data_IF_545340530122
#
_entry.id   IF_545340530122
#
_cell.length_a   1.000
_cell.length_b   1.000
_cell.length_c   1.000
_cell.angle_alpha   90.00
_cell.angle_beta   90.00
_cell.angle_gamma   90.00
#
_symmetry.space_group_name_H-M   'P 1'
#
loop_
_entity.id
_entity.type
_entity.pdbx_description
1 polymer ?
#
# COMPACT_ATOMS: atom_id res chain seq x y z
N UNK A 1 -20.95 5.81 7.37
CA UNK A 1 -22.31 5.35 8.44
C UNK A 1 -21.69 3.96 9.21
N UNK A 2 -22.17 3.08 9.74
CA UNK A 2 -22.03 2.36 10.34
C UNK A 2 -22.99 0.88 10.03
N UNK A 3 -21.96 -0.48 9.53
CA UNK A 3 -22.76 -1.47 9.14
C UNK A 3 -23.79 -1.92 10.02
N UNK A 4 -24.76 -2.18 9.40
CA UNK A 4 -26.52 -2.52 10.01
C UNK A 4 -26.66 -3.76 8.80
N UNK A 5 -27.10 -5.07 8.85
CA UNK A 5 -27.77 -6.22 8.16
C UNK A 5 -28.88 -5.28 7.95
N UNK A 6 -30.08 -4.47 8.49
CA UNK A 6 -31.63 -4.11 8.15
C UNK A 6 -31.28 -3.38 7.12
N UNK A 7 -30.27 -2.52 6.55
CA UNK A 7 -30.05 -1.65 5.40
C UNK A 7 -29.40 -1.98 4.33
N UNK A 8 -29.68 -1.71 3.68
CA UNK A 8 -29.50 -1.76 1.76
C UNK A 8 -28.04 -0.88 1.52
N UNK A 9 -26.81 -1.24 2.46
CA UNK A 9 -25.67 -0.33 2.34
C UNK A 9 -24.62 -0.94 1.28
N UNK A 10 -23.77 -0.64 1.25
CA UNK A 10 -22.06 -0.86 0.51
C UNK A 10 -21.36 -0.90 0.65
N UNK A 11 -20.75 -2.12 1.55
CA UNK A 11 -19.64 -2.44 2.89
C UNK A 11 -18.69 -2.53 1.76
N UNK A 12 -17.70 -1.50 1.89
CA UNK A 12 -16.07 -1.14 1.12
C UNK A 12 -15.17 -1.34 2.12
N UNK A 13 -14.29 -2.27 2.14
CA UNK A 13 -12.98 -2.60 2.74
C UNK A 13 -12.05 -1.72 2.48
N UNK A 14 -10.87 -0.97 3.22
CA UNK A 14 -10.08 -0.44 2.55
C UNK A 14 -8.91 0.19 4.02
N UNK A 15 -7.62 0.49 3.72
CA UNK A 15 -6.79 0.47 4.57
C UNK A 15 -6.67 1.79 4.55
N UNK A 16 -7.01 3.05 5.08
CA UNK A 16 -6.72 4.23 4.83
C UNK A 16 -5.73 5.22 5.95
N UNK A 17 -4.91 4.63 5.08
CA UNK A 17 -3.55 5.35 5.20
C UNK A 17 -2.60 5.40 4.12
N UNK A 18 -3.23 6.04 2.67
CA UNK A 18 -2.62 5.77 1.73
C UNK A 18 -3.02 6.77 0.16
N UNK A 19 -2.57 7.58 0.75
CA UNK A 19 -2.60 9.19 0.12
C UNK A 19 -1.78 8.74 -1.18
N UNK A 20 -2.91 9.30 -2.27
CA UNK A 20 -4.26 10.19 -2.56
C UNK A 20 -5.14 9.08 -2.94
N UNK A 21 -5.09 7.95 -2.42
CA UNK A 21 -6.27 6.78 -2.91
C UNK A 21 -7.32 6.25 -1.91
N UNK A 22 -6.62 5.80 -0.60
CA UNK A 22 -7.43 6.51 0.15
C UNK A 22 -6.50 6.99 1.76
N UNK A 23 -7.64 7.13 2.31
CA UNK A 23 -6.71 8.50 3.53
C UNK A 23 -7.91 9.29 4.55
N UNK A 24 -7.55 9.48 5.66
CA UNK A 24 -8.15 10.06 6.61
C UNK A 24 -7.78 11.83 6.66
N UNK A 25 -8.98 12.51 6.64
CA UNK A 25 -8.36 13.77 6.75
C UNK A 25 -9.70 14.29 8.19
N UNK A 26 -9.17 14.10 9.01
CA UNK A 26 -10.14 14.78 10.43
C UNK A 26 -10.88 13.04 10.56
N UNK A 27 -12.34 13.10 10.17
CA UNK A 27 -12.62 11.89 10.91
C UNK A 27 -13.64 11.36 8.84
N UNK A 28 -13.18 12.35 8.37
CA UNK A 28 -13.68 11.70 6.89
C UNK A 28 -12.75 11.39 5.80
N UNK A 29 -13.20 10.31 5.36
CA UNK A 29 -12.69 9.22 4.69
C UNK A 29 -12.39 10.06 3.07
N UNK A 30 -11.28 10.32 2.67
CA UNK A 30 -10.53 10.61 1.41
C UNK A 30 -10.34 9.96 0.41
N UNK A 31 -10.00 10.43 -0.86
CA UNK A 31 -9.13 9.82 -1.36
C UNK A 31 -9.56 9.62 -3.23
N UNK A 32 -8.92 9.01 -4.01
CA UNK A 32 -9.52 8.71 -5.44
C UNK A 32 -10.61 7.47 -5.32
N UNK A 33 -10.18 6.22 -4.37
CA UNK A 33 -10.70 5.73 -3.96
C UNK A 33 -12.17 5.41 -3.10
N UNK A 34 -11.77 6.03 -2.07
CA UNK A 34 -13.20 6.96 -1.53
C UNK A 34 -14.16 7.42 -2.27
N UNK A 35 -13.95 8.26 -2.84
CA UNK A 35 -14.69 9.40 -3.90
C UNK A 35 -15.49 8.12 -4.66
N UNK A 36 -14.61 7.55 -5.34
CA UNK A 36 -15.47 5.73 -6.35
C UNK A 36 -16.32 5.16 -5.51
N UNK A 37 -15.65 4.75 -4.38
CA UNK A 37 -16.52 4.32 -3.44
C UNK A 37 -18.24 4.60 -3.30
N UNK A 38 -18.01 6.56 -2.74
CA UNK A 38 -19.21 7.16 -2.69
C UNK A 38 -20.13 7.06 -3.94
N UNK A 39 -19.20 7.19 -5.06
CA UNK A 39 -19.98 7.10 -6.96
C UNK A 39 -20.88 5.81 -6.83
N UNK A 40 -20.10 4.85 -6.33
CA UNK A 40 -20.59 3.30 -6.64
C UNK A 40 -21.92 3.20 -5.54
N UNK A 41 -21.65 3.83 -4.46
CA UNK A 41 -23.00 3.35 -3.96
C UNK A 41 -24.34 4.39 -3.93
N UNK A 42 -23.79 5.30 -4.82
CA UNK A 42 -25.16 6.47 -5.02
C UNK A 42 -25.64 5.59 -6.64
N UNK A 43 -24.95 5.33 -7.33
CA UNK A 43 -25.36 4.57 -8.34
C UNK A 43 -26.13 3.49 -7.79
N UNK A 44 -25.73 2.36 -7.07
CA UNK A 44 -26.86 1.42 -6.37
C UNK A 44 -27.24 1.49 -5.66
N UNK A 45 -28.00 3.24 -5.60
CA UNK A 45 -28.85 3.60 -4.61
C UNK A 45 -28.81 3.44 -3.26
N UNK A 46 -27.43 2.82 -2.66
CA UNK A 46 -27.18 1.65 -1.29
C UNK A 46 -26.57 3.16 -0.63
N UNK A 47 -27.04 3.02 0.87
CA UNK A 47 -25.66 3.97 1.67
C UNK A 47 -24.39 3.16 1.95
N UNK A 48 -23.73 3.95 1.92
CA UNK A 48 -21.44 3.59 1.62
C UNK A 48 -21.30 3.35 3.71
N UNK A 49 -21.02 2.73 3.58
CA UNK A 49 -20.23 1.45 5.23
C UNK A 49 -18.52 1.56 4.34
N UNK A 50 -17.82 2.53 5.39
CA UNK A 50 -16.43 1.98 5.02
C UNK A 50 -15.81 1.28 6.08
N UNK A 51 -15.12 -0.02 5.93
CA UNK A 51 -14.86 -0.53 6.95
C UNK A 51 -13.42 -0.32 6.46
N UNK A 52 -12.56 0.45 7.38
CA UNK A 52 -10.64 0.46 7.34
C UNK A 52 -10.59 -0.60 8.72
N UNK A 53 -9.64 -1.16 7.76
CA UNK A 53 -8.51 -2.17 8.45
C UNK A 53 -7.06 -2.59 8.07
N UNK A 54 -6.41 -3.38 8.68
CA UNK A 54 -4.93 -3.62 8.32
C UNK A 54 -5.09 -3.90 6.78
N UNK A 55 -4.50 -3.77 5.85
CA UNK A 55 -4.28 -3.90 4.45
C UNK A 55 -4.64 -5.24 4.32
N UNK A 56 -3.61 -6.09 4.73
CA UNK A 56 -3.15 -7.78 4.61
C UNK A 56 -4.91 -8.33 4.96
N UNK A 57 -5.49 -7.84 5.38
CA UNK A 57 -6.73 -8.11 5.59
C UNK A 57 -7.71 -7.76 4.82
N UNK A 58 -8.11 -7.17 3.79
CA UNK A 58 -8.88 -6.62 2.94
C UNK A 58 -9.21 -7.69 2.06
N UNK A 59 -8.19 -8.46 1.26
CA UNK A 59 -9.02 -9.71 0.35
C UNK A 59 -9.54 -9.99 0.86
N UNK A 60 -9.28 -10.85 2.09
CA UNK A 60 -9.80 -12.07 2.87
C UNK A 60 -11.13 -11.38 3.16
N UNK A 61 -11.21 -10.62 3.67
CA UNK A 61 -13.02 -9.89 4.29
C UNK A 61 -13.60 -9.77 3.85
N UNK A 62 -13.22 -9.54 1.86
CA UNK A 62 -14.46 -9.61 1.05
C UNK A 62 -14.57 -10.97 0.26
N UNK A 63 -13.72 -12.05 0.92
CA UNK A 63 -13.80 -13.07 0.08
C UNK A 63 -14.00 -14.20 0.98
N UNK A 64 -14.13 -13.42 2.18
CA UNK A 64 -14.80 -14.30 3.20
C UNK A 64 -16.55 -13.23 3.42
N UNK A 65 -16.59 -12.73 2.67
CA UNK A 65 -18.26 -11.67 2.39
C UNK A 65 -18.73 -10.92 3.96
N UNK A 66 -17.44 -10.43 4.08
CA UNK A 66 -17.56 -9.53 5.59
C UNK A 66 -17.62 -8.04 4.76
N UNK A 67 -17.64 -8.05 3.69
CA UNK A 67 -17.23 -6.69 3.04
C UNK A 67 -18.11 -7.21 1.48
N UNK A 68 -18.72 -6.42 0.52
CA UNK A 68 -18.86 -6.77 -0.86
C UNK A 68 -17.74 -6.25 -1.61
N UNK A 69 -17.41 -5.64 -1.48
CA UNK A 69 -15.83 -4.60 -1.96
C UNK A 69 -14.75 -4.32 -1.31
N UNK A 70 -13.44 -4.40 -2.08
CA UNK A 70 -12.00 -3.89 -1.25
C UNK A 70 -12.05 -2.53 -2.59
N UNK A 71 -11.72 -1.61 -1.88
CA UNK A 71 -10.93 -0.57 -2.36
C UNK A 71 -10.43 0.37 -1.66
N UNK A 72 -8.65 -0.28 -2.01
CA UNK A 72 -7.44 -0.32 -1.04
C UNK A 72 -6.12 -0.08 -2.45
N UNK A 73 -6.07 0.44 -3.21
CA UNK A 73 -5.03 0.66 -4.42
C UNK A 73 -4.33 -1.06 -4.44
N UNK A 74 -5.75 -1.88 -4.65
CA UNK A 74 -5.17 -3.05 -4.67
C UNK A 74 -4.22 -3.42 -6.19
N UNK A 75 -3.40 -4.07 -5.75
CA UNK A 75 -2.40 -4.55 -7.79
C UNK A 75 -3.21 -5.90 -7.49
N UNK A 76 -3.22 -6.56 -8.59
CA UNK A 76 -4.43 -7.22 -9.43
C UNK A 76 -2.64 -8.38 -9.49
N UNK A 77 -2.97 -9.49 -8.47
CA UNK A 77 -1.64 -10.85 -8.56
C UNK A 77 -2.76 -12.06 -8.22
N UNK A 78 -1.91 -13.21 -8.52
CA UNK A 78 -2.59 -14.38 -8.75
C UNK A 78 -2.88 -14.91 -7.38
N UNK A 79 -2.09 -14.54 -6.34
CA UNK A 79 -2.55 -15.02 -4.54
C UNK A 79 -4.09 -14.29 -4.69
N UNK A 80 -3.83 -12.83 -4.74
CA UNK A 80 -5.36 -12.32 -4.31
C UNK A 80 -6.42 -12.54 -5.32
N UNK A 81 -6.15 -13.42 -6.14
CA UNK A 81 -7.62 -13.93 -7.44
C UNK A 81 -8.05 -15.38 -6.83
N UNK A 82 -7.35 -15.57 -6.08
CA UNK A 82 -7.66 -17.09 -5.18
C UNK A 82 -8.72 -16.66 -4.27
N UNK A 83 -8.59 -15.36 -4.10
CA UNK A 83 -9.53 -15.00 -2.94
C UNK A 83 -10.76 -13.86 -3.11
N UNK A 84 -10.45 -13.08 -3.92
CA UNK A 84 -11.45 -12.11 -5.10
C UNK A 84 -11.51 -12.09 -6.44
N UNK A 85 -12.60 -11.49 -7.29
CA UNK A 85 -12.39 -11.22 -8.60
C UNK A 85 -12.20 -9.67 -8.55
N UNK A 86 -11.28 -9.63 -9.29
CA UNK A 86 -10.96 -7.87 -9.39
C UNK A 86 -11.55 -7.31 -10.39
N UNK A 87 -11.77 -6.11 -10.82
CA UNK A 87 -12.33 -5.17 -11.71
C UNK A 87 -11.19 -4.47 -12.75
N UNK A 88 -11.29 -4.04 -13.73
CA UNK A 88 -10.62 -3.53 -14.62
C UNK A 88 -9.38 -2.50 -14.25
N UNK A 89 -8.11 -2.63 -14.14
CA UNK A 89 -7.54 -1.65 -13.57
C UNK A 89 -7.43 -0.38 -14.21
N UNK A 90 -8.02 0.38 -13.16
CA UNK A 90 -7.81 1.81 -13.36
C UNK A 90 -6.22 2.83 -13.01
N UNK A 91 -5.62 2.28 -12.43
CA UNK A 91 -4.54 2.97 -12.22
C UNK A 91 -3.15 1.73 -12.20
N UNK A 92 -1.98 2.98 -13.45
CA UNK A 92 -0.53 2.08 -13.17
C UNK A 92 0.34 2.04 -12.58
N UNK A 93 0.42 1.61 -10.82
CA UNK A 93 1.12 1.73 -9.62
C UNK A 93 2.94 1.58 -10.44
N UNK A 94 3.15 2.24 -9.94
CA UNK A 94 4.92 1.88 -9.74
C UNK A 94 5.71 2.22 -8.11
N UNK A 95 6.67 1.21 -7.78
CA UNK A 95 7.48 1.58 -6.58
C UNK A 95 8.04 2.96 -6.62
N UNK A 96 8.62 3.42 -5.40
CA UNK A 96 9.83 4.41 -4.80
C UNK A 96 10.44 3.66 -4.21
N UNK A 97 11.82 4.24 -3.85
CA UNK A 97 12.54 3.64 -2.49
C UNK A 97 12.98 5.19 -1.96
N UNK A 98 12.39 5.46 -0.47
CA UNK A 98 12.54 6.37 0.24
C UNK A 98 14.11 6.25 1.09
N UNK A 99 14.92 7.31 0.85
CA UNK A 99 16.12 7.30 1.59
C UNK A 99 16.35 8.33 2.59
N UNK A 100 17.09 8.42 3.31
CA UNK A 100 17.88 9.86 4.29
C UNK A 100 18.30 10.71 3.16
N UNK A 101 17.87 12.01 3.55
CA UNK A 101 18.44 13.05 2.70
C UNK A 101 19.74 13.37 2.28
N UNK A 102 20.73 12.79 3.16
CA UNK A 102 22.22 12.86 2.75
C UNK A 102 22.62 11.44 2.50
N UNK A 103 21.81 10.52 2.38
CA UNK A 103 22.03 9.29 1.25
C UNK A 103 22.10 9.78 -0.50
N UNK A 104 23.93 9.20 -0.64
CA UNK A 104 23.90 9.11 -2.00
C UNK A 104 24.07 7.87 -2.74
N UNK A 105 23.92 7.05 -1.91
CA UNK A 105 24.10 5.60 -2.39
C UNK A 105 23.41 5.23 -3.79
N UNK A 106 21.83 5.91 -4.05
CA UNK A 106 21.34 5.64 -5.41
C UNK A 106 21.41 7.05 -5.86
N UNK A 107 22.51 8.14 -6.02
CA UNK A 107 22.95 9.22 -6.39
C UNK A 107 22.53 9.24 -8.46
N UNK A 108 23.65 7.64 -8.28
CA UNK A 108 23.96 7.50 -10.07
C UNK A 108 22.97 6.56 -10.50
N UNK A 109 22.02 6.20 -9.92
CA UNK A 109 21.22 5.43 -10.73
C UNK A 109 20.14 6.04 -11.41
N UNK A 110 19.63 5.31 -12.56
CA UNK A 110 18.65 6.06 -13.60
C UNK A 110 17.90 4.22 -14.05
N UNK A 111 17.99 3.76 -13.63
CA UNK A 111 16.86 2.57 -14.17
C UNK A 111 16.85 1.72 -12.75
N UNK A 112 15.90 1.10 -12.69
CA UNK A 112 15.55 0.12 -12.05
C UNK A 112 16.63 -1.06 -11.92
N UNK A 113 17.40 -1.55 -12.90
CA UNK A 113 18.42 -2.29 -12.44
C UNK A 113 19.85 -1.93 -11.92
N UNK A 114 19.91 -0.86 -11.85
CA UNK A 114 20.71 0.25 -11.45
C UNK A 114 20.70 -0.12 -10.09
N UNK A 115 19.53 0.26 -9.51
CA UNK A 115 18.84 0.28 -8.09
C UNK A 115 18.84 -1.53 -7.51
N UNK A 116 18.91 -2.02 -8.24
CA UNK A 116 18.54 -3.81 -8.11
C UNK A 116 20.42 -3.87 -8.48
N UNK A 117 21.07 -3.53 -9.11
CA UNK A 117 22.23 -4.18 -8.84
C UNK A 117 23.18 -3.79 -7.21
N UNK A 118 22.55 -2.36 -6.60
CA UNK A 118 23.00 -2.13 -5.14
C UNK A 118 22.44 -3.04 -4.52
N UNK A 119 21.16 -3.07 -4.47
CA UNK A 119 20.28 -4.20 -3.20
C UNK A 119 20.94 -5.71 -3.78
N UNK A 120 21.25 -6.02 -4.46
CA UNK A 120 22.04 -7.26 -4.75
C UNK A 120 23.42 -7.42 -3.76
N UNK A 121 24.03 -6.21 -3.81
CA UNK A 121 25.68 -6.07 -2.76
C UNK A 121 24.82 -6.38 -1.18
N UNK A 122 23.45 -5.79 -0.93
CA UNK A 122 22.82 -5.51 0.62
C UNK A 122 23.29 -7.28 0.80
N UNK A 123 23.03 -7.28 2.43
CA UNK A 123 22.48 -8.21 3.34
C UNK A 123 21.70 -8.02 4.23
N UNK A 124 21.37 -9.37 5.44
CA UNK A 124 20.33 -8.88 6.17
C UNK A 124 21.05 -8.27 7.65
N UNK A 125 22.08 -7.47 7.34
CA UNK A 125 22.12 -5.71 8.08
C UNK A 125 21.13 -4.85 7.46
N UNK A 126 20.62 -5.06 6.27
CA UNK A 126 20.47 -4.18 5.36
C UNK A 126 19.03 -3.96 6.17
N UNK A 127 18.34 -2.73 6.40
CA UNK A 127 16.64 -3.27 6.65
C UNK A 127 15.53 -2.14 6.35
N UNK A 128 15.19 -2.64 5.48
CA UNK A 128 13.99 -2.29 4.38
C UNK A 128 12.36 -2.09 5.21
N UNK A 129 11.87 -1.10 4.87
CA UNK A 129 10.66 -0.99 5.88
C UNK A 129 9.35 -1.13 4.29
N UNK A 130 8.44 -1.68 4.72
CA UNK A 130 7.38 -1.81 3.41
C UNK A 130 6.09 -2.15 4.41
N UNK A 131 4.64 -2.09 3.64
CA UNK A 131 3.36 -2.10 4.73
C UNK A 131 3.30 -3.59 4.37
N UNK A 132 2.96 -4.22 5.21
CA UNK A 132 2.06 -5.60 5.61
C UNK A 132 1.63 -5.95 4.24
N UNK A 133 1.67 -7.15 3.31
CA UNK A 133 0.52 -7.36 2.74
C UNK A 133 0.84 -7.35 0.87
N UNK A 134 1.96 -5.97 1.01
CA UNK A 134 1.98 -4.77 -0.02
C UNK A 134 2.74 -5.37 -1.71
N UNK A 135 3.00 -5.20 -2.97
CA UNK A 135 3.39 -5.82 -3.49
C UNK A 135 5.08 -4.90 -3.33
N UNK A 136 5.20 -4.13 -2.33
CA UNK A 136 7.05 -3.96 -2.00
C UNK A 136 7.21 -4.83 -0.78
N UNK A 137 6.67 -5.27 0.00
CA UNK A 137 7.07 -6.67 0.91
C UNK A 137 7.50 -7.59 -0.29
N UNK A 138 6.15 -7.85 -0.91
CA UNK A 138 7.06 -9.12 -2.02
C UNK A 138 8.08 -9.11 -3.25
N UNK A 139 8.54 -7.71 -3.01
CA UNK A 139 9.41 -7.75 -3.62
C UNK A 139 11.07 -7.43 -3.48
N UNK A 140 10.77 -7.50 -1.91
CA UNK A 140 12.11 -7.33 -0.79
C UNK A 140 12.41 -9.18 -0.63
N UNK A 141 11.08 -9.76 -0.28
CA UNK A 141 11.45 -11.08 0.35
C UNK A 141 10.97 -11.73 -0.75
N UNK A 142 10.85 -11.48 -2.25
CA UNK A 142 10.69 -12.68 -3.07
C UNK A 142 9.47 -12.96 -3.06
N UNK A 143 8.61 -13.29 -4.26
CA UNK A 143 7.32 -13.60 -4.36
C UNK A 143 6.93 -14.16 -5.57
N UNK A 144 6.19 -15.58 -5.36
CA UNK A 144 5.69 -16.15 -7.16
C UNK A 144 5.20 -15.61 -7.62
N UNK A 145 4.12 -14.47 -7.26
CA UNK A 145 3.42 -13.42 -7.85
C UNK A 145 4.50 -12.80 -9.12
N UNK A 146 5.34 -12.40 -8.59
CA UNK A 146 6.48 -11.49 -9.38
C UNK A 146 7.65 -12.46 -9.90
N UNK A 147 7.74 -13.38 -10.24
CA UNK A 147 8.63 -14.41 -10.60
C UNK A 147 9.89 -13.94 -10.03
N UNK A 148 9.85 -13.80 -8.84
CA UNK A 148 11.21 -13.20 -8.07
C UNK A 148 11.76 -13.52 -6.73
N UNK A 149 12.76 -13.86 -7.09
CA UNK A 149 13.37 -14.37 -5.46
C UNK A 149 13.77 -13.63 -4.59
N UNK A 150 13.63 -12.09 -4.90
CA UNK A 150 13.86 -11.17 -3.54
C UNK A 150 15.70 -10.86 -3.14
N UNK A 151 15.74 -10.31 -2.25
CA UNK A 151 17.14 -9.81 -1.74
C UNK A 151 17.23 -10.58 -0.23
N UNK A 152 19.00 -10.84 -0.25
CA UNK A 152 19.01 -11.12 1.01
C UNK A 152 19.20 -9.75 2.30
N UNK A 153 18.40 -8.58 2.42
CA UNK A 153 17.80 -7.59 2.81
C UNK A 153 16.94 -7.78 4.33
N UNK A 154 16.95 -7.25 4.92
CA UNK A 154 15.79 -7.83 6.05
C UNK A 154 14.55 -6.78 6.26
N UNK A 155 13.67 -7.87 5.28
CA UNK A 155 12.10 -6.53 5.49
C UNK A 155 12.04 -6.83 7.18
N UNK A 156 11.04 -5.22 7.14
CA UNK A 156 10.25 -4.73 8.66
C UNK A 156 9.35 -4.23 8.13
N UNK A 157 8.24 -5.11 8.84
CA UNK A 157 7.05 -4.74 8.52
C UNK A 157 6.38 -3.84 8.96
N UNK A 158 5.50 -3.02 8.29
CA UNK A 158 4.60 -1.77 9.09
C UNK A 158 2.83 -1.95 8.65
N UNK A 159 2.06 -1.33 9.61
CA UNK A 159 0.89 -1.17 9.73
C UNK A 159 0.35 -0.59 8.53
N UNK A 160 0.96 1.21 7.96
CA UNK A 160 1.04 1.61 6.90
C UNK A 160 2.62 2.29 6.65
N UNK A 161 2.72 2.82 5.22
CA UNK A 161 3.41 3.66 4.76
C UNK A 161 4.29 4.57 5.91
N UNK A 162 3.66 5.42 6.54
CA UNK A 162 4.41 6.70 7.51
C UNK A 162 4.81 6.00 8.73
N UNK A 163 4.55 5.11 9.56
CA UNK A 163 5.65 4.28 10.52
C UNK A 163 6.34 4.11 9.68
N UNK A 164 6.48 3.51 8.52
CA UNK A 164 7.44 2.87 8.37
C UNK A 164 8.95 4.20 8.22
N UNK A 165 8.26 5.38 7.76
CA UNK A 165 8.87 6.09 7.16
C UNK A 165 9.45 7.16 8.33
N UNK A 166 8.47 7.34 9.29
CA UNK A 166 8.92 7.43 10.98
C UNK A 166 10.21 6.93 11.51
N UNK A 167 10.12 5.59 11.34
CA UNK A 167 10.85 4.19 11.72
C UNK A 167 12.57 4.57 10.88
N UNK A 168 12.37 5.26 9.45
CA UNK A 168 13.26 5.25 9.20
C UNK A 168 14.39 6.46 9.51
N UNK A 169 13.25 8.03 9.65
CA UNK A 169 13.92 9.13 10.61
C UNK A 169 14.47 8.64 11.89
N UNK A 170 14.11 7.99 12.56
CA UNK A 170 14.50 7.61 14.02
C UNK A 170 15.80 6.87 13.45
N UNK A 171 16.41 6.19 12.23
CA UNK A 171 17.07 5.63 12.04
C UNK A 171 16.97 3.80 12.33
N UNK A 172 15.90 3.86 12.39
CA UNK A 172 16.01 1.46 12.56
C UNK A 172 15.86 1.52 11.50
N UNK A 173 15.62 2.08 10.26
CA UNK A 173 15.71 1.63 8.91
C UNK A 173 16.85 1.96 7.97
N UNK A 174 17.43 1.53 6.93
CA UNK A 174 17.93 1.82 6.04
C UNK A 174 17.18 2.57 5.09
N UNK A 175 16.14 1.88 4.68
CA UNK A 175 14.85 2.43 3.37
C UNK A 175 13.90 1.87 3.79
N UNK A 176 13.00 2.52 2.59
CA UNK A 176 11.21 2.26 2.28
C UNK A 176 10.94 2.14 1.25
N UNK A 177 10.80 1.03 1.12
CA UNK A 177 9.92 0.72 -0.30
C UNK A 177 8.37 0.87 -0.38
N UNK A 178 7.54 1.54 -1.20
CA UNK A 178 6.17 2.12 -1.32
C UNK A 178 6.02 2.37 -2.36
N UNK A 179 4.62 2.81 -2.72
CA UNK A 179 3.92 2.63 -4.45
C UNK A 179 4.58 4.45 -4.29
N UNK A 180 4.60 4.64 -5.47
CA UNK A 180 5.05 6.45 -5.79
C UNK A 180 4.04 7.35 -5.44
N UNK A 181 3.22 7.28 -5.89
CA UNK A 181 2.17 8.48 -4.84
C UNK A 181 2.16 8.58 -3.29
N UNK A 182 1.86 7.67 -3.18
CA UNK A 182 2.04 7.72 -1.49
C UNK A 182 3.64 8.26 -1.24
N UNK A 183 4.42 7.77 -1.56
CA UNK A 183 5.95 8.22 -1.41
C UNK A 183 6.32 9.77 -1.75
N UNK A 184 5.57 10.07 -2.69
CA UNK A 184 5.69 11.39 -2.77
C UNK A 184 4.45 12.49 -1.53
N UNK A 185 3.81 11.98 -1.47
CA UNK A 185 2.54 12.49 -0.35
C UNK A 185 3.33 12.54 0.73
N UNK A 186 3.60 11.25 1.44
CA UNK A 186 4.40 11.24 3.08
C UNK A 186 5.72 12.13 3.13
N UNK A 187 6.90 11.97 2.10
CA UNK A 187 8.00 12.70 1.39
C UNK A 187 7.73 14.18 1.79
N UNK A 188 6.47 14.53 0.90
CA UNK A 188 6.09 16.21 0.72
C UNK A 188 6.12 16.57 2.04
N UNK A 189 5.06 15.82 2.93
CA UNK A 189 4.47 16.44 4.15
C UNK A 189 5.74 16.33 5.10
N UNK A 190 6.81 15.18 5.09
CA UNK A 190 7.43 15.29 5.90
C UNK A 190 8.70 16.27 5.23
N UNK A 191 8.94 17.01 4.33
CA UNK A 191 9.85 18.19 3.91
C UNK A 191 9.58 19.58 4.32
N UNK A 192 8.01 19.43 4.18
CA UNK A 192 7.45 20.74 4.53
C UNK A 192 7.64 21.15 6.17
N UNK A 193 8.04 20.19 7.22
CA UNK A 193 8.49 20.56 8.51
C UNK A 193 9.46 21.16 8.31
#
# INVERSE_FOLDING_TARGET
AEYDESKDQLVVATNAGFEPFEYMKGEDYCGIDMEMAALLADYLGKELVIQNMDFDAVCLAVGQQKCDIAMAGLTITDSRKDQVTFTDSYYNASQKLIVAADDTTFDACKTKEDVEAIFKTFDSKTKVGAQNGTTAQFYVEGSEDLDFAGFDMTLVGYKNGSLAVQDLLNGNLDYVIIDAAPAESITAAINSL
#
